data_IF_546659935103
#
_entry.id   IF_546659935103
#
_cell.length_a   1.000
_cell.length_b   1.000
_cell.length_c   1.000
_cell.angle_alpha   90.00
_cell.angle_beta   90.00
_cell.angle_gamma   90.00
#
_symmetry.space_group_name_H-M   'P 1'
#
loop_
_entity.id
_entity.type
_entity.pdbx_description
1 polymer ?
#
# COMPACT_ATOMS: atom_id res chain seq x y z
N UNK A 1 -24.10 13.26 -13.95
CA UNK A 1 -23.85 13.89 -12.56
C UNK A 1 -23.46 13.11 -11.51
N UNK A 2 -21.85 11.98 -11.98
CA UNK A 2 -21.19 11.17 -11.62
C UNK A 2 -19.68 11.84 -11.03
N UNK A 3 -20.12 11.99 -9.61
CA UNK A 3 -18.65 11.73 -9.15
C UNK A 3 -17.74 10.75 -9.04
N UNK A 4 -16.47 11.10 -10.08
CA UNK A 4 -15.57 10.13 -10.10
C UNK A 4 -14.70 10.22 -9.06
N UNK A 5 -14.92 9.01 -8.63
CA UNK A 5 -14.13 8.82 -7.02
C UNK A 5 -12.85 8.01 -7.64
N UNK A 6 -11.56 8.68 -8.07
CA UNK A 6 -10.36 8.04 -8.44
C UNK A 6 -9.88 7.56 -7.68
N UNK A 7 -9.55 6.36 -8.05
CA UNK A 7 -8.64 5.16 -7.04
C UNK A 7 -7.54 4.60 -8.24
N UNK A 8 -5.90 5.42 -7.59
CA UNK A 8 -5.10 5.13 -8.49
C UNK A 8 -4.25 4.68 -7.63
N UNK A 9 -3.93 3.48 -7.74
CA UNK A 9 -3.14 2.30 -6.61
C UNK A 9 -1.87 2.21 -7.84
N UNK A 10 -0.87 2.51 -7.34
CA UNK A 10 0.44 2.13 -8.27
C UNK A 10 0.49 0.58 -8.05
N UNK A 11 1.16 0.51 -9.17
CA UNK A 11 2.23 -1.14 -8.91
C UNK A 11 2.68 -1.39 -7.55
N UNK A 12 2.02 -2.72 -7.07
CA UNK A 12 2.21 -3.39 -5.98
C UNK A 12 3.64 -3.98 -6.37
N UNK A 13 4.83 -3.34 -5.57
CA UNK A 13 6.25 -4.07 -5.76
C UNK A 13 5.87 -5.00 -3.92
N UNK A 14 5.86 -6.27 -4.06
CA UNK A 14 5.59 -6.98 -3.32
C UNK A 14 7.27 -7.18 -2.35
N UNK A 15 6.42 -6.40 -1.03
CA UNK A 15 7.86 -6.73 -0.04
C UNK A 15 8.70 -7.80 -0.30
N UNK A 16 9.71 -8.07 0.45
CA UNK A 16 10.51 -9.36 0.29
C UNK A 16 10.48 -9.45 1.90
N UNK A 17 10.48 -11.00 2.13
CA UNK A 17 10.94 -11.38 3.85
C UNK A 17 12.09 -12.38 3.37
N UNK A 18 13.68 -11.94 4.38
CA UNK A 18 14.48 -12.70 4.23
C UNK A 18 15.07 -13.13 5.66
N UNK A 19 16.12 -14.14 5.90
CA UNK A 19 16.83 -14.02 7.19
C UNK A 19 17.83 -13.24 7.13
N UNK A 20 18.15 -12.47 8.32
CA UNK A 20 19.38 -11.19 8.04
C UNK A 20 21.03 -12.37 7.81
N UNK A 21 20.73 -13.74 8.26
CA UNK A 21 21.86 -14.23 7.62
C UNK A 21 22.21 -15.23 6.59
N UNK A 22 21.11 -14.75 5.41
CA UNK A 22 21.02 -14.77 4.37
C UNK A 22 21.06 -13.17 3.64
N UNK A 23 21.27 -12.13 4.14
CA UNK A 23 21.41 -11.13 3.48
C UNK A 23 22.62 -10.86 2.73
N UNK A 24 23.68 -11.48 2.63
CA UNK A 24 24.86 -11.77 2.05
C UNK A 24 24.63 -12.57 0.49
N UNK A 25 23.70 -13.15 0.68
CA UNK A 25 22.80 -14.20 -0.50
C UNK A 25 22.34 -13.26 -1.76
N UNK A 26 21.29 -12.55 -0.78
CA UNK A 26 20.69 -11.74 -1.93
C UNK A 26 21.52 -10.18 -2.45
N UNK A 27 22.51 -10.13 -1.71
CA UNK A 27 23.48 -9.20 -2.00
C UNK A 27 24.45 -9.49 -2.90
N UNK A 28 24.90 -10.43 -2.99
CA UNK A 28 25.69 -11.36 -3.59
C UNK A 28 25.02 -11.58 -5.40
N UNK A 29 23.42 -11.72 -5.26
CA UNK A 29 22.55 -11.88 -6.85
C UNK A 29 22.60 -10.42 -7.20
N UNK A 30 22.58 -9.42 -6.91
CA UNK A 30 22.89 -8.40 -6.94
C UNK A 30 24.32 -7.56 -7.25
N UNK A 31 25.43 -7.62 -6.84
CA UNK A 31 26.46 -7.94 -7.44
C UNK A 31 26.88 -7.60 -8.73
N UNK A 32 27.19 -6.47 -9.61
CA UNK A 32 26.92 -6.52 -11.08
C UNK A 32 26.11 -6.52 -12.08
N UNK A 33 25.14 -6.40 -11.15
CA UNK A 33 23.68 -5.86 -12.06
C UNK A 33 24.06 -4.16 -12.93
N UNK A 34 23.41 -4.32 -14.06
CA UNK A 34 23.62 -2.77 -14.74
C UNK A 34 22.79 -1.97 -14.06
N UNK A 35 21.33 -2.38 -13.47
CA UNK A 35 20.48 -1.59 -13.16
C UNK A 35 19.80 -1.59 -11.78
N UNK A 36 20.21 -2.73 -11.03
CA UNK A 36 20.00 -3.06 -9.77
C UNK A 36 21.01 -2.55 -8.62
N UNK A 37 20.55 -1.74 -7.73
CA UNK A 37 21.79 -1.60 -6.27
C UNK A 37 20.79 -2.16 -5.66
N UNK A 38 21.11 -3.01 -4.22
CA UNK A 38 21.29 -3.32 -3.04
C UNK A 38 22.05 -2.06 -2.15
N UNK A 39 20.77 -1.86 -1.19
CA UNK A 39 21.47 -0.82 -0.26
C UNK A 39 20.92 -1.69 1.06
N UNK A 40 21.97 -1.50 2.40
CA UNK A 40 21.35 -1.29 3.74
C UNK A 40 20.60 -0.75 3.95
N UNK A 41 19.05 -0.64 4.44
CA UNK A 41 18.63 0.21 4.61
C UNK A 41 18.59 0.54 5.95
N UNK A 42 17.36 1.24 6.58
CA UNK A 42 17.05 1.88 7.62
C UNK A 42 16.38 1.10 8.77
N UNK A 43 15.41 1.19 9.12
CA UNK A 43 13.89 0.41 10.00
C UNK A 43 13.08 0.84 9.31
N UNK A 44 12.26 -0.28 9.38
CA UNK A 44 10.36 -0.11 9.50
C UNK A 44 10.36 -0.52 10.50
N UNK A 45 9.50 0.58 11.16
CA UNK A 45 9.78 0.28 13.17
C UNK A 45 10.62 -0.38 13.69
N UNK A 46 10.27 -1.59 14.12
CA UNK A 46 11.75 -2.28 14.90
C UNK A 46 12.63 -3.04 13.91
N UNK A 47 12.15 -3.11 12.81
CA UNK A 47 12.31 -3.91 11.64
C UNK A 47 13.79 -3.58 10.50
N UNK A 48 14.96 -4.06 10.85
CA UNK A 48 15.94 -3.89 9.66
C UNK A 48 15.28 -3.98 8.27
N UNK A 49 15.51 -3.11 7.41
CA UNK A 49 14.84 -3.40 5.81
C UNK A 49 16.46 -2.99 5.40
N UNK A 50 16.42 -3.99 4.04
CA UNK A 50 17.50 -3.52 3.17
C UNK A 50 16.71 -2.89 2.30
N UNK A 51 16.84 -2.81 0.54
CA UNK A 51 16.49 -2.13 -0.60
C UNK A 51 17.22 -2.48 -1.76
N UNK A 52 16.49 -2.73 -2.56
CA UNK A 52 16.88 -3.44 -4.06
C UNK A 52 15.84 -2.19 -4.59
N UNK A 53 16.75 -1.14 -4.99
CA UNK A 53 16.73 -0.03 -6.27
C UNK A 53 16.91 -0.63 -7.87
N UNK A 54 15.37 -0.21 -8.36
CA UNK A 54 15.88 0.01 -9.72
C UNK A 54 16.54 1.56 -10.28
N UNK A 55 17.74 1.77 -11.02
CA UNK A 55 18.10 2.72 -11.36
C UNK A 55 17.83 2.74 -13.16
N UNK A 56 17.00 3.73 -13.62
CA UNK A 56 17.08 3.81 -14.97
C UNK A 56 18.36 4.35 -16.18
N UNK A 57 19.25 5.20 -14.34
CA UNK A 57 20.67 5.22 -15.10
C UNK A 57 21.72 5.35 -14.09
N UNK A 58 22.85 4.79 -14.15
CA UNK A 58 24.13 5.12 -13.91
C UNK A 58 23.88 6.43 -12.54
N UNK A 59 23.67 7.31 -13.25
CA UNK A 59 24.04 8.67 -12.60
C UNK A 59 22.10 9.02 -12.05
N UNK A 60 21.10 8.86 -12.15
CA UNK A 60 19.95 8.88 -11.44
C UNK A 60 20.01 7.74 -10.20
N UNK A 61 19.03 8.58 -9.24
CA UNK A 61 19.00 7.99 -7.92
C UNK A 61 17.86 6.90 -8.61
N UNK A 62 17.40 5.62 -6.83
CA UNK A 62 16.69 4.60 -7.96
C UNK A 62 15.01 5.28 -7.56
N UNK A 63 14.50 4.89 -8.89
CA UNK A 63 13.56 5.28 -8.98
C UNK A 63 11.85 4.25 -8.76
N UNK A 64 12.69 2.82 -8.45
CA UNK A 64 11.58 1.60 -7.90
C UNK A 64 12.63 0.92 -7.08
N UNK A 65 11.92 1.12 -5.72
CA UNK A 65 12.19 0.06 -4.72
C UNK A 65 11.64 -0.58 -4.12
N UNK A 66 12.66 -2.24 -4.36
CA UNK A 66 11.86 -3.33 -3.56
C UNK A 66 12.51 -3.32 -1.81
N UNK A 67 11.48 -3.24 -1.01
CA UNK A 67 12.09 -3.47 0.55
C UNK A 67 12.14 -4.93 0.56
N UNK A 68 12.94 -5.16 1.62
CA UNK A 68 13.61 -6.56 1.82
C UNK A 68 13.69 -6.33 3.31
N UNK A 69 12.72 -6.82 4.00
CA UNK A 69 12.43 -7.00 5.53
C UNK A 69 13.76 -8.22 5.95
N UNK A 70 14.38 -8.46 7.02
CA UNK A 70 15.52 -8.89 7.55
C UNK A 70 14.82 -9.53 8.95
N UNK A 71 15.06 -10.62 8.92
CA UNK A 71 14.87 -11.32 10.16
C UNK A 71 15.36 -12.41 11.12
N UNK A 72 15.23 -12.82 11.74
CA UNK A 72 16.49 -13.40 12.62
C UNK A 72 15.78 -14.64 12.59
N UNK A 73 14.51 -15.06 12.85
CA UNK A 73 14.28 -16.88 12.85
C UNK A 73 12.99 -16.58 12.49
N UNK A 74 12.52 -18.18 11.70
CA UNK A 74 11.55 -18.17 11.06
C UNK A 74 10.02 -17.95 11.87
N UNK A 75 9.27 -17.30 11.29
CA UNK A 75 7.91 -17.09 11.66
C UNK A 75 7.99 -16.83 13.27
N UNK A 76 8.84 -16.54 14.06
CA UNK A 76 9.11 -16.00 15.49
C UNK A 76 8.04 -14.66 15.74
N UNK A 77 7.72 -14.59 16.80
CA UNK A 77 7.12 -13.14 17.22
C UNK A 77 7.75 -12.08 16.97
N UNK A 78 7.27 -11.45 16.23
CA UNK A 78 7.94 -10.18 16.01
C UNK A 78 6.60 -8.74 16.10
N UNK A 79 6.66 -7.49 16.69
CA UNK A 79 5.95 -6.51 16.71
C UNK A 79 5.32 -6.29 15.45
N UNK A 80 5.83 -6.37 14.74
CA UNK A 80 5.98 -6.04 12.73
C UNK A 80 5.64 -6.87 12.01
N UNK A 81 5.78 -8.30 12.35
CA UNK A 81 5.56 -9.57 11.48
C UNK A 81 4.46 -10.58 12.32
N UNK A 82 3.66 -11.21 12.08
CA UNK A 82 3.42 -12.35 12.12
C UNK A 82 3.94 -13.05 12.79
N UNK A 83 3.74 -14.19 13.78
CA UNK A 83 4.28 -15.35 14.01
C UNK A 83 3.73 -16.79 13.26
N UNK A 84 3.97 -17.68 13.60
CA UNK A 84 3.58 -18.95 12.94
C UNK A 84 1.88 -19.94 13.28
N UNK A 85 2.18 -19.63 14.98
CA UNK A 85 0.95 -19.62 15.77
C UNK A 85 0.11 -18.24 15.05
N UNK A 86 0.16 -17.13 14.63
CA UNK A 86 -0.65 -16.08 14.37
C UNK A 86 -1.30 -16.57 12.80
N UNK A 87 -0.36 -17.06 12.10
CA UNK A 87 -0.64 -17.59 10.71
C UNK A 87 -1.10 -18.80 10.45
N UNK A 88 -0.93 -19.63 11.60
CA UNK A 88 -1.40 -21.02 11.08
C UNK A 88 -2.11 -21.80 12.27
N UNK A 89 -3.34 -22.43 11.52
CA UNK A 89 -3.72 -23.23 10.87
C UNK A 89 -4.41 -21.94 9.78
N UNK A 90 -4.25 -22.01 8.07
CA UNK A 90 -4.38 -21.27 7.61
C UNK A 90 -6.26 -21.62 7.19
N UNK A 91 -7.07 -20.72 7.69
CA UNK A 91 -8.47 -20.91 7.00
C UNK A 91 -8.62 -20.28 5.54
N UNK A 92 -10.09 -20.73 5.47
CA UNK A 92 -10.89 -19.79 3.79
C UNK A 92 -11.59 -18.76 4.52
N UNK A 93 -11.70 -17.54 4.42
CA UNK A 93 -12.46 -16.96 4.18
C UNK A 93 -13.53 -16.29 2.86
N UNK A 94 -14.70 -16.21 3.19
CA UNK A 94 -15.03 -15.35 1.69
C UNK A 94 -14.98 -13.92 1.91
N UNK A 95 -14.55 -13.35 0.72
CA UNK A 95 -14.12 -12.04 0.55
C UNK A 95 -14.53 -11.56 -0.92
N UNK A 96 -15.57 -10.96 -1.06
CA UNK A 96 -16.36 -10.54 -2.50
C UNK A 96 -16.38 -11.48 -2.83
N UNK A 97 -17.12 -12.40 -2.63
CA UNK A 97 -17.60 -13.78 -3.33
C UNK A 97 -16.49 -14.78 -3.68
N UNK A 98 -15.19 -14.36 -3.44
CA UNK A 98 -13.59 -15.05 -3.66
C UNK A 98 -13.79 -15.86 -1.90
N UNK A 99 -12.79 -17.20 -2.66
CA UNK A 99 -12.64 -18.16 -0.85
C UNK A 99 -10.93 -17.77 -0.82
N UNK A 100 -10.74 -16.63 -0.32
CA UNK A 100 -9.03 -16.57 0.25
C UNK A 100 -8.40 -17.09 1.51
N UNK A 101 -7.56 -17.82 1.37
CA UNK A 101 -6.92 -18.06 2.43
C UNK A 101 -6.55 -16.83 3.01
N UNK A 102 -7.01 -17.09 4.69
CA UNK A 102 -6.29 -16.06 5.90
C UNK A 102 -5.90 -16.89 6.91
N UNK A 103 -5.55 -16.22 7.72
CA UNK A 103 -4.36 -16.62 9.11
C UNK A 103 -5.77 -17.07 10.17
N UNK A 104 -5.51 -17.96 10.56
CA UNK A 104 -6.42 -19.11 11.70
C UNK A 104 -6.61 -18.05 12.84
N UNK A 105 -5.76 -17.14 13.56
CA UNK A 105 -5.71 -17.04 14.68
C UNK A 105 -4.76 -14.98 14.44
N UNK A 106 -5.71 -14.17 13.68
CA UNK A 106 -5.32 -12.59 13.26
C UNK A 106 -5.21 -11.57 14.32
N UNK A 107 -5.61 -11.95 15.53
CA UNK A 107 -6.25 -10.85 16.40
C UNK A 107 -5.16 -10.79 17.54
N UNK A 108 -4.48 -11.49 17.96
CA UNK A 108 -2.87 -11.55 18.29
C UNK A 108 -1.87 -10.60 18.18
N UNK A 109 -2.12 -10.44 16.66
CA UNK A 109 -0.63 -9.79 15.64
C UNK A 109 -1.63 -8.57 15.17
N UNK A 110 -2.93 -8.35 15.19
CA UNK A 110 -3.37 -7.03 14.80
C UNK A 110 -3.71 -6.13 16.66
N UNK A 111 -3.80 -7.33 17.36
CA UNK A 111 -4.15 -6.59 18.82
C UNK A 111 -2.56 -5.98 19.23
N UNK A 112 -1.24 -6.53 18.72
CA UNK A 112 -0.21 -5.87 18.72
C UNK A 112 0.59 -4.69 17.92
N UNK A 113 -0.37 -4.93 16.85
CA UNK A 113 0.33 -4.13 15.46
C UNK A 113 -0.53 -2.35 15.53
N UNK A 114 -1.56 -2.65 16.13
CA UNK A 114 -2.94 -1.77 15.98
C UNK A 114 -3.41 -1.63 17.35
N UNK A 115 -3.22 -2.30 18.25
CA UNK A 115 -3.80 -2.12 19.75
C UNK A 115 -5.14 -2.85 19.92
N UNK A 116 -5.25 -2.55 21.01
CA UNK A 116 -6.68 -3.49 21.55
C UNK A 116 -8.08 -3.12 20.97
N UNK A 117 -7.69 -1.89 20.49
CA UNK A 117 -9.26 -1.24 19.56
C UNK A 117 -9.16 -1.44 18.33
N UNK A 118 -8.47 -2.50 17.32
CA UNK A 118 -8.02 -2.46 16.20
C UNK A 118 -9.43 -3.21 15.58
N UNK A 119 -10.20 -3.95 15.97
CA UNK A 119 -11.48 -4.16 15.66
C UNK A 119 -12.90 -3.02 15.87
N UNK A 120 -12.68 -1.62 16.72
CA UNK A 120 -13.53 -0.92 16.95
C UNK A 120 -13.00 0.77 15.86
N UNK A 121 -11.65 0.72 15.72
CA UNK A 121 -11.34 1.69 15.36
C UNK A 121 -10.58 2.01 13.93
N UNK A 122 -10.88 2.61 12.96
CA UNK A 122 -10.75 2.67 11.53
C UNK A 122 -9.18 3.66 11.96
N UNK A 123 -8.26 3.27 11.06
CA UNK A 123 -7.09 4.52 10.92
C UNK A 123 -6.75 4.22 9.38
N UNK A 124 -7.02 5.41 9.10
CA UNK A 124 -7.00 5.91 7.63
C UNK A 124 -5.69 6.24 7.07
N UNK A 125 -5.15 5.03 6.25
CA UNK A 125 -3.97 5.32 5.62
C UNK A 125 -4.05 6.45 4.35
N UNK A 126 -3.18 7.83 4.67
CA UNK A 126 -3.17 8.21 3.44
C UNK A 126 -2.03 8.23 2.48
N UNK A 127 -1.85 7.53 1.51
CA UNK A 127 -0.65 7.45 0.85
C UNK A 127 -0.22 8.64 0.25
N UNK A 128 -0.87 9.37 0.13
CA UNK A 128 -0.95 11.22 -0.17
C UNK A 128 0.02 12.44 0.73
N UNK A 129 0.89 12.50 0.54
CA UNK A 129 1.86 13.38 1.32
C UNK A 129 1.16 14.57 1.53
N UNK A 130 1.13 15.28 2.65
CA UNK A 130 0.78 16.48 2.61
C UNK A 130 2.12 17.69 2.94
N UNK A 131 1.92 18.23 1.93
CA UNK A 131 3.42 19.43 1.75
C UNK A 131 3.49 20.06 2.49
N UNK A 132 2.85 20.61 3.52
CA UNK A 132 3.17 21.22 5.04
C UNK A 132 4.11 20.71 5.59
N UNK A 133 3.82 19.03 5.88
CA UNK A 133 4.53 18.75 6.76
C UNK A 133 5.77 17.45 6.33
N UNK A 134 6.78 18.36 5.98
CA UNK A 134 7.82 17.18 5.63
C UNK A 134 8.52 15.91 6.60
N UNK A 135 7.26 15.48 7.18
CA UNK A 135 7.73 14.47 7.76
C UNK A 135 6.26 13.33 8.49
N UNK A 136 6.95 12.20 7.73
CA UNK A 136 6.31 10.80 7.97
C UNK A 136 4.93 10.30 8.27
N UNK A 137 4.08 9.71 7.25
CA UNK A 137 3.58 8.15 7.62
C UNK A 137 3.03 8.60 9.22
N UNK A 138 1.79 8.91 9.45
CA UNK A 138 1.60 8.65 11.28
C UNK A 138 0.08 8.07 11.01
N UNK A 139 0.08 7.05 11.22
CA UNK A 139 -1.59 6.20 11.31
C UNK A 139 -2.28 6.58 12.10
N UNK A 140 -1.62 7.75 13.73
CA UNK A 140 -2.57 8.21 14.45
C UNK A 140 -3.54 9.27 14.17
N UNK A 141 -2.82 9.62 13.21
CA UNK A 141 -3.61 11.17 12.29
C UNK A 141 -4.96 11.32 12.15
N UNK A 142 -5.08 10.05 11.87
CA UNK A 142 -6.77 10.07 11.69
C UNK A 142 -7.04 8.79 12.23
N UNK A 143 -7.93 8.80 13.70
CA UNK A 143 -8.62 7.51 13.72
C UNK A 143 -10.23 7.91 14.06
N UNK A 144 -11.19 7.31 13.67
CA UNK A 144 -12.38 7.39 14.47
C UNK A 144 -12.95 6.09 14.63
N UNK A 145 -13.85 5.99 15.40
CA UNK A 145 -14.46 4.76 15.71
C UNK A 145 -14.98 4.59 14.53
N UNK A 146 -15.56 2.66 14.20
CA UNK A 146 -15.64 2.46 13.19
C UNK A 146 -17.28 2.76 13.05
N UNK A 147 -18.16 2.92 13.89
CA UNK A 147 -19.12 3.06 13.55
C UNK A 147 -19.64 4.86 12.55
N UNK A 148 -18.16 5.44 13.76
CA UNK A 148 -18.57 6.64 13.31
C UNK A 148 -17.85 6.92 11.35
N UNK A 149 -17.08 6.28 11.41
CA UNK A 149 -16.57 6.30 9.81
C UNK A 149 -17.66 5.56 8.69
N UNK A 150 -18.09 4.33 9.33
CA UNK A 150 -19.20 3.64 8.74
C UNK A 150 -20.68 4.67 7.94
N UNK A 151 -21.01 5.76 9.45
CA UNK A 151 -22.16 6.67 8.88
C UNK A 151 -21.28 7.70 8.47
N UNK A 152 -20.27 8.32 8.18
CA UNK A 152 -19.78 9.33 7.17
C UNK A 152 -19.59 8.26 5.79
N UNK A 153 -19.36 7.08 5.54
CA UNK A 153 -19.18 6.83 4.49
C UNK A 153 -20.54 6.44 3.72
N UNK A 154 -21.44 5.92 4.63
CA UNK A 154 -23.41 6.12 4.34
C UNK A 154 -23.42 7.69 4.16
N UNK A 155 -23.14 8.31 4.94
CA UNK A 155 -23.52 9.84 4.37
C UNK A 155 -22.58 10.68 3.18
N UNK A 156 -21.87 10.24 2.62
CA UNK A 156 -21.30 10.26 1.55
C UNK A 156 -21.35 9.59 0.29
N UNK A 157 -22.63 8.49 0.89
CA UNK A 157 -23.51 7.99 -0.59
C UNK A 157 -22.75 7.20 -0.83
N UNK A 158 -21.66 6.78 -0.56
CA UNK A 158 -20.92 5.42 -0.85
C UNK A 158 -21.92 3.87 -1.11
N UNK A 159 -21.92 3.59 -2.61
CA UNK A 159 -22.72 2.26 -2.75
C UNK A 159 -21.01 1.60 -3.13
N UNK A 160 -20.78 0.59 -2.43
CA UNK A 160 -20.17 -0.79 -3.11
C UNK A 160 -20.32 -1.13 -4.14
N UNK A 161 -19.38 -0.91 -4.88
CA UNK A 161 -19.37 -1.21 -6.64
C UNK A 161 -20.20 -2.75 -6.94
N UNK A 162 -20.97 -3.08 -7.65
CA UNK A 162 -21.80 -4.40 -7.80
C UNK A 162 -20.69 -4.66 -8.38
N UNK A 163 -19.68 -5.79 -7.66
CA UNK A 163 -18.93 -6.83 -8.29
C UNK A 163 -19.86 -8.18 -8.21
N UNK A 164 -20.47 -8.41 -9.33
CA UNK A 164 -21.21 -10.13 -9.57
C UNK A 164 -19.84 -10.75 -9.68
N UNK A 165 -20.20 -12.13 -9.01
CA UNK A 165 -18.59 -12.98 -9.13
C UNK A 165 -19.02 -13.21 -10.76
N UNK A 166 -17.66 -12.81 -11.11
CA UNK A 166 -17.19 -12.89 -12.06
C UNK A 166 -16.14 -14.00 -12.12
N UNK A 167 -15.94 -14.80 -13.03
CA UNK A 167 -15.09 -15.79 -13.17
C UNK A 167 -14.00 -15.24 -13.16
N UNK A 168 -12.66 -15.45 -12.23
CA UNK A 168 -11.29 -15.23 -12.55
C UNK A 168 -10.23 -14.88 -13.52
N UNK A 169 -11.35 -15.95 -15.20
CA UNK A 169 -10.31 -15.35 -15.94
C UNK A 169 -10.54 -14.03 -16.49
N UNK A 170 -11.92 -13.84 -16.66
CA UNK A 170 -12.82 -13.00 -17.09
C UNK A 170 -12.37 -11.43 -16.19
N UNK A 171 -12.36 -11.32 -14.90
CA UNK A 171 -11.89 -10.40 -14.29
C UNK A 171 -10.19 -9.96 -14.79
N UNK A 172 -9.50 -11.49 -14.63
CA UNK A 172 -8.02 -10.92 -15.10
C UNK A 172 -7.98 -10.35 -16.61
N UNK A 173 -8.73 -10.55 -17.38
CA UNK A 173 -8.74 -10.40 -18.74
C UNK A 173 -9.17 -8.75 -18.82
N UNK A 174 -10.28 -8.38 -18.01
CA UNK A 174 -10.37 -6.69 -17.93
C UNK A 174 -9.67 -6.27 -17.04
N UNK A 175 -8.87 -6.62 -16.23
CA UNK A 175 -7.97 -5.90 -15.68
C UNK A 175 -6.19 -5.30 -16.75
N UNK A 176 -6.38 -6.30 -17.91
CA UNK A 176 -4.84 -6.14 -18.93
C UNK A 176 -5.30 -5.78 -20.27
N UNK A 177 -6.87 -5.74 -20.58
CA UNK A 177 -7.46 -5.94 -21.48
C UNK A 177 -6.99 -4.12 -21.70
N UNK A 178 -6.46 -3.24 -23.41
CA UNK A 178 -6.38 -2.00 -23.78
C UNK A 178 -7.98 -1.21 -22.59
N UNK A 179 -7.16 -0.23 -22.56
CA UNK A 179 -8.12 0.88 -21.36
C UNK A 179 -8.48 0.32 -19.97
N UNK A 180 -8.22 -1.05 -19.88
CA UNK A 180 -8.17 -1.95 -18.36
C UNK A 180 -7.59 -1.04 -17.61
N UNK A 181 -7.77 -1.82 -16.06
CA UNK A 181 -6.66 -1.14 -15.08
C UNK A 181 -5.57 -1.04 -15.06
N UNK A 182 -5.01 -1.72 -15.92
CA UNK A 182 -3.45 -1.41 -15.93
C UNK A 182 -3.01 -0.45 -17.12
N UNK A 183 -3.69 -0.62 -17.96
CA UNK A 183 -3.62 0.79 -19.19
C UNK A 183 -4.09 1.77 -18.48
N UNK A 184 -4.49 2.15 -17.31
CA UNK A 184 -5.14 3.53 -16.62
C UNK A 184 -4.17 3.48 -15.51
N UNK A 185 -3.68 2.77 -14.65
CA UNK A 185 -2.68 2.58 -14.36
C UNK A 185 -1.37 3.37 -14.55
N UNK A 186 -0.86 2.82 -16.02
CA UNK A 186 0.45 3.34 -16.57
C UNK A 186 0.01 4.53 -17.01
N UNK A 187 -1.03 5.03 -17.45
CA UNK A 187 -1.18 6.37 -17.91
C UNK A 187 -1.14 7.53 -16.52
N UNK A 188 -1.67 7.02 -15.95
CA UNK A 188 -1.69 7.93 -14.78
C UNK A 188 -0.10 8.03 -13.94
N UNK A 189 0.42 7.05 -14.17
CA UNK A 189 1.98 6.54 -14.38
C UNK A 189 2.79 8.04 -14.82
N UNK A 190 2.89 7.86 -16.36
CA UNK A 190 3.38 8.81 -16.90
C UNK A 190 2.83 9.97 -16.94
N UNK A 191 1.81 10.47 -16.43
CA UNK A 191 1.54 11.88 -16.43
C UNK A 191 2.79 12.45 -14.90
N UNK A 192 3.41 13.49 -15.25
CA UNK A 192 4.78 13.60 -14.86
C UNK A 192 4.08 14.26 -13.36
N UNK A 193 5.31 14.14 -12.32
CA UNK A 193 4.80 14.13 -10.56
C UNK A 193 4.85 15.95 -11.12
N UNK A 194 5.34 16.92 -12.01
CA UNK A 194 4.91 17.75 -12.19
C UNK A 194 3.47 18.53 -12.48
N UNK A 195 3.11 17.90 -13.26
CA UNK A 195 1.79 17.69 -13.96
C UNK A 195 1.02 17.82 -13.10
N UNK A 196 1.00 16.72 -12.28
CA UNK A 196 -0.04 16.24 -11.04
C UNK A 196 -0.40 17.43 -10.07
N UNK A 197 1.24 18.14 -9.88
CA UNK A 197 1.25 19.45 -9.14
C UNK A 197 0.73 20.51 -9.39
N UNK A 198 0.53 20.74 -10.92
CA UNK A 198 0.07 21.64 -11.25
C UNK A 198 -1.01 21.45 -11.72
N UNK A 199 -1.99 20.51 -11.93
CA UNK A 199 -3.43 20.05 -11.61
C UNK A 199 -3.49 20.36 -10.32
N UNK A 200 -3.04 20.02 -9.11
CA UNK A 200 -3.70 20.20 -8.14
C UNK A 200 -3.82 21.11 -7.92
N UNK A 201 -2.91 22.49 -8.17
CA UNK A 201 -2.89 23.57 -7.76
C UNK A 201 -3.81 25.00 -8.34
N UNK A 202 -4.52 24.17 -9.97
CA UNK A 202 -4.98 24.59 -10.44
C UNK A 202 -6.71 24.44 -9.57
N UNK A 203 -6.66 23.26 -9.31
CA UNK A 203 -7.51 23.06 -8.28
C UNK A 203 -8.34 22.95 -6.99
N UNK A 204 -7.20 23.78 -6.04
CA UNK A 204 -6.98 24.42 -5.29
C UNK A 204 -7.19 26.00 -5.38
N UNK A 205 -6.75 26.93 -6.21
CA UNK A 205 -6.51 28.23 -6.80
C UNK A 205 -8.07 27.87 -7.32
N UNK A 206 -9.17 26.88 -8.14
CA UNK A 206 -10.34 27.06 -8.42
C UNK A 206 -11.33 27.21 -6.89
N UNK A 207 -11.11 25.93 -6.16
CA UNK A 207 -12.11 26.28 -4.91
C UNK A 207 -11.70 27.41 -4.15
N UNK A 208 -10.16 27.77 -3.86
CA UNK A 208 -10.12 29.29 -3.07
C UNK A 208 -10.96 30.45 -3.52
N UNK A 209 -11.25 30.60 -5.27
CA UNK A 209 -11.89 31.35 -5.92
C UNK A 209 -13.65 31.25 -5.66
N UNK A 210 -13.83 30.00 -5.57
CA UNK A 210 -14.82 29.84 -5.19
C UNK A 210 -15.77 30.27 -4.30
N UNK A 211 -14.68 29.87 -2.92
CA UNK A 211 -14.96 30.17 -1.47
C UNK A 211 -15.05 31.56 -1.68
N UNK A 212 -14.40 32.12 -2.01
CA UNK A 212 -14.07 33.94 -1.77
C UNK A 212 -14.86 35.15 -2.95
N UNK A 213 -16.25 34.10 -3.48
CA UNK A 213 -16.97 34.36 -4.52
C UNK A 213 -18.30 34.53 -3.64
N UNK A 214 -18.05 34.15 -2.07
CA UNK A 214 -19.34 34.01 -1.40
C UNK A 214 -19.44 35.11 -0.42
#
# INVERSE_FOLDING_TARGET
>A
MLQAVHYSEPFVMEDLECFEADLHKIEAAFVGHPFLVFRQGGRWSCTPVAHVGIRASPASPSELELDIFLREDPLCEMLDFPSAVEVFPLRRLNFHSLEVPAPGAPEPFLQRLYGSDWASTVRVWSHDFNPFHSLAHNPERVSVTLDAYQRQVADAGYRPPACPAADPETTLLALVSDGGALAAARAAHEETWLDKLKRRNGEQTHARVQLKGV
#
